data_IF_996405054292
#
_entry.id   IF_996405054292
#
_cell.length_a   1.000
_cell.length_b   1.000
_cell.length_c   1.000
_cell.angle_alpha   90.00
_cell.angle_beta   90.00
_cell.angle_gamma   90.00
#
_symmetry.space_group_name_H-M   'P 1'
#
loop_
_entity.id
_entity.type
_entity.pdbx_description
1 polymer ?
#
# COMPACT_ATOMS: atom_id res chain seq x y z
N UNK A 1 4.53 43.48 -8.16
CA UNK A 1 3.45 41.78 -8.89
C UNK A 1 3.30 41.55 -7.15
N UNK A 2 2.19 40.71 -6.78
CA UNK A 2 1.44 40.29 -5.81
C UNK A 2 2.88 39.22 -5.65
N UNK A 3 2.88 38.99 -4.49
CA UNK A 3 3.79 37.53 -3.97
C UNK A 3 3.11 36.53 -4.61
N UNK A 4 1.98 36.15 -4.71
CA UNK A 4 1.17 34.94 -5.11
C UNK A 4 1.38 35.18 -6.27
N UNK A 5 2.38 35.34 -7.56
CA UNK A 5 2.45 35.43 -8.95
C UNK A 5 3.89 34.85 -9.15
N UNK A 6 4.17 34.40 -8.28
CA UNK A 6 5.83 33.80 -8.34
C UNK A 6 5.87 32.43 -8.33
N UNK A 7 4.49 31.70 -7.29
CA UNK A 7 4.77 30.20 -7.23
C UNK A 7 3.87 29.68 -7.89
N UNK A 8 4.00 28.35 -8.69
CA UNK A 8 3.04 27.64 -9.53
C UNK A 8 1.77 27.66 -8.64
N UNK A 9 0.81 27.37 -10.07
CA UNK A 9 -0.47 27.31 -9.28
C UNK A 9 -0.90 25.65 -8.62
N UNK A 10 -0.15 25.01 -8.17
CA UNK A 10 -0.73 23.73 -7.72
C UNK A 10 -0.25 24.07 -5.76
N UNK A 11 0.38 25.07 -5.88
CA UNK A 11 0.61 25.42 -4.12
C UNK A 11 0.08 25.98 -4.03
N UNK A 12 -0.54 27.28 -5.19
CA UNK A 12 -1.40 28.52 -4.94
C UNK A 12 -2.48 27.48 -4.35
N UNK A 13 -3.02 26.78 -5.16
CA UNK A 13 -4.22 26.32 -4.46
C UNK A 13 -4.06 24.84 -3.65
N UNK A 14 -3.21 24.67 -2.77
CA UNK A 14 -3.12 24.35 -1.70
C UNK A 14 -3.67 24.56 -0.46
N UNK A 15 -4.49 23.64 0.35
CA UNK A 15 -5.24 24.39 1.20
C UNK A 15 -5.04 23.07 2.97
N UNK A 16 -4.69 23.61 3.74
CA UNK A 16 -4.26 22.54 4.29
C UNK A 16 -6.03 22.52 5.58
N UNK A 17 -5.77 20.75 5.41
CA UNK A 17 -7.25 20.40 6.24
C UNK A 17 -7.20 21.17 7.75
N UNK A 18 -8.14 21.45 8.24
CA UNK A 18 -8.48 22.04 9.42
C UNK A 18 -8.46 20.95 10.70
N UNK A 19 -7.34 21.44 11.68
CA UNK A 19 -7.34 20.49 12.24
C UNK A 19 -8.93 19.99 13.16
N UNK A 20 -9.92 20.37 13.07
CA UNK A 20 -11.17 19.67 13.75
C UNK A 20 -11.90 19.09 12.83
N UNK A 21 -11.45 19.09 11.24
CA UNK A 21 -12.05 18.19 10.45
C UNK A 21 -10.73 16.93 9.77
N UNK A 22 -9.78 17.00 10.72
CA UNK A 22 -8.83 15.78 10.78
C UNK A 22 -9.26 14.32 11.86
N UNK A 23 -9.41 13.35 10.67
CA UNK A 23 -9.62 12.04 11.53
C UNK A 23 -8.73 11.81 12.56
N UNK A 24 -8.88 10.93 13.60
CA UNK A 24 -8.18 10.40 14.73
C UNK A 24 -6.98 9.26 14.36
N UNK A 25 -5.84 9.22 14.39
CA UNK A 25 -5.07 8.51 13.93
C UNK A 25 -5.33 6.71 14.10
N UNK A 26 -6.15 6.50 15.01
CA UNK A 26 -6.74 5.11 14.78
C UNK A 26 -7.46 4.82 14.20
N UNK A 27 -8.53 5.80 13.62
CA UNK A 27 -9.43 5.26 12.47
C UNK A 27 -8.73 5.29 10.89
N UNK A 28 -8.01 5.91 10.86
CA UNK A 28 -7.05 6.39 9.30
C UNK A 28 -6.10 5.64 9.42
N UNK A 29 -4.55 5.91 9.81
CA UNK A 29 -3.60 5.97 9.83
C UNK A 29 -3.12 4.75 10.22
N UNK A 30 -3.80 4.45 11.38
CA UNK A 30 -3.29 2.73 12.32
C UNK A 30 -3.80 1.93 10.93
N UNK A 31 -5.17 1.64 11.22
CA UNK A 31 -5.60 0.57 9.98
C UNK A 31 -5.05 0.32 8.74
N UNK A 32 -4.65 1.88 8.04
CA UNK A 32 -3.69 1.88 7.09
C UNK A 32 -2.48 0.82 7.08
N UNK A 33 -1.54 1.54 8.29
CA UNK A 33 -0.51 1.01 8.16
C UNK A 33 -0.71 -0.78 8.44
N UNK A 34 -1.71 -0.92 9.35
CA UNK A 34 -2.27 -2.66 9.90
C UNK A 34 -2.60 -3.17 8.02
N UNK A 35 -3.25 -2.58 7.31
CA UNK A 35 -3.19 -3.59 6.20
C UNK A 35 -2.24 -3.71 5.45
N UNK A 36 -1.37 -2.95 5.34
CA UNK A 36 0.16 -2.75 4.60
C UNK A 36 0.36 -3.85 5.11
N UNK A 37 1.23 -3.71 6.72
CA UNK A 37 2.13 -4.78 7.27
C UNK A 37 1.43 -6.08 7.49
N UNK A 38 0.59 -6.53 7.66
CA UNK A 38 0.05 -7.57 7.52
C UNK A 38 -0.64 -8.48 6.03
N UNK A 39 -0.29 -7.84 4.92
CA UNK A 39 -0.71 -7.87 3.63
C UNK A 39 0.16 -9.38 3.24
N UNK A 40 -0.71 -10.27 2.93
CA UNK A 40 -0.79 -11.80 2.57
C UNK A 40 0.73 -11.72 1.98
N UNK A 41 1.05 -10.75 0.83
CA UNK A 41 2.20 -10.65 -0.22
C UNK A 41 3.41 -11.01 0.35
N UNK A 42 3.17 -10.44 1.60
CA UNK A 42 4.96 -10.37 2.18
C UNK A 42 4.95 -11.69 3.46
N UNK A 43 3.57 -12.29 3.69
CA UNK A 43 3.70 -13.39 4.17
C UNK A 43 4.04 -14.94 3.24
N UNK A 44 3.37 -14.74 2.35
CA UNK A 44 3.50 -15.64 1.34
C UNK A 44 4.70 -16.68 1.02
N UNK A 45 5.50 -16.04 0.59
CA UNK A 45 7.16 -16.98 0.82
C UNK A 45 7.58 -16.60 1.94
N UNK A 46 7.45 -16.92 2.88
CA UNK A 46 8.20 -17.35 4.63
C UNK A 46 7.71 -18.89 4.96
N UNK A 47 7.41 -19.63 4.07
CA UNK A 47 7.37 -21.02 4.34
C UNK A 47 8.34 -21.52 3.02
N UNK A 48 8.64 -20.73 2.00
CA UNK A 48 9.13 -20.92 0.41
C UNK A 48 8.28 -21.31 -0.12
N UNK A 49 8.57 -21.20 -1.43
CA UNK A 49 7.63 -21.70 -2.64
C UNK A 49 8.13 -22.74 -2.91
N UNK A 50 7.90 -23.45 -4.45
CA UNK A 50 8.17 -24.56 -5.50
C UNK A 50 9.36 -24.20 -5.41
N UNK A 51 10.12 -22.53 -5.97
CA UNK A 51 10.82 -22.46 -6.64
C UNK A 51 12.13 -21.82 -5.82
N UNK A 52 12.38 -22.15 -4.56
CA UNK A 52 13.32 -21.07 -3.56
C UNK A 52 12.93 -21.37 -2.24
N UNK A 53 13.93 -21.59 -1.26
CA UNK A 53 14.03 -22.15 -0.05
C UNK A 53 13.22 -20.59 0.91
N UNK A 54 12.69 -21.03 1.73
CA UNK A 54 12.15 -20.45 2.61
C UNK A 54 12.81 -18.91 3.50
N UNK A 55 12.02 -17.93 3.27
CA UNK A 55 12.92 -16.76 4.08
C UNK A 55 13.37 -17.39 5.71
N UNK A 56 12.04 -18.41 6.29
CA UNK A 56 12.96 -18.49 7.44
C UNK A 56 13.90 -19.40 8.09
N UNK A 57 13.93 -20.21 6.47
CA UNK A 57 14.69 -21.37 6.60
C UNK A 57 16.52 -20.78 6.10
N UNK A 58 16.76 -19.29 5.70
CA UNK A 58 17.60 -18.77 4.86
C UNK A 58 18.58 -18.05 6.41
N UNK A 59 17.98 -17.71 7.32
CA UNK A 59 18.40 -16.81 8.72
C UNK A 59 18.05 -17.72 9.88
N UNK A 60 17.48 -18.56 9.70
CA UNK A 60 16.34 -18.97 11.25
C UNK A 60 16.06 -17.72 11.65
N UNK A 61 14.99 -18.00 12.71
CA UNK A 61 13.82 -18.05 13.29
C UNK A 61 14.05 -16.54 14.03
N UNK A 62 15.38 -16.63 14.98
CA UNK A 62 15.54 -15.57 15.64
C UNK A 62 16.41 -14.35 15.10
N UNK A 63 17.39 -14.63 13.97
CA UNK A 63 17.78 -13.46 13.23
C UNK A 63 16.20 -12.72 12.35
N UNK A 64 15.14 -13.59 12.17
CA UNK A 64 14.07 -13.11 11.36
C UNK A 64 13.63 -12.28 12.21
N UNK A 65 13.18 -12.52 13.27
CA UNK A 65 12.41 -12.12 14.42
C UNK A 65 13.91 -10.73 14.82
N UNK A 66 14.52 -10.41 14.68
CA UNK A 66 15.86 -9.19 14.87
C UNK A 66 15.68 -8.72 13.96
N UNK A 67 15.42 -8.87 12.67
CA UNK A 67 15.61 -8.38 11.10
C UNK A 67 13.87 -7.79 11.49
N UNK A 68 12.68 -7.81 11.97
CA UNK A 68 11.61 -7.65 11.76
C UNK A 68 11.75 -5.94 12.84
N UNK A 69 12.10 -6.28 14.08
CA UNK A 69 12.44 -5.74 15.27
C UNK A 69 13.00 -4.26 14.56
N UNK A 70 14.26 -4.92 13.82
CA UNK A 70 15.10 -3.57 13.60
C UNK A 70 14.33 -3.05 11.88
N UNK A 71 13.76 -3.21 11.80
CA UNK A 71 13.06 -3.08 10.12
C UNK A 71 11.56 -2.03 10.68
N UNK A 72 11.23 -2.63 11.92
CA UNK A 72 10.40 -1.47 12.45
C UNK A 72 10.71 -0.57 12.89
N UNK A 73 11.83 -0.54 13.71
CA UNK A 73 12.29 0.52 13.99
C UNK A 73 12.84 1.88 13.13
N UNK A 74 13.18 1.19 12.04
CA UNK A 74 13.90 2.19 10.84
C UNK A 74 12.46 2.58 10.35
N UNK A 75 11.73 1.61 9.64
CA UNK A 75 10.49 2.29 9.41
C UNK A 75 9.68 3.53 10.01
N UNK A 76 9.62 3.39 11.87
CA UNK A 76 9.39 4.25 12.26
C UNK A 76 10.18 5.41 12.27
N UNK A 77 11.26 5.45 12.33
CA UNK A 77 12.20 6.08 12.43
C UNK A 77 12.35 7.34 10.89
N UNK A 78 12.44 6.82 9.99
CA UNK A 78 12.96 7.10 8.56
C UNK A 78 11.52 7.74 8.38
N UNK A 79 10.35 6.78 8.27
CA UNK A 79 9.43 7.33 7.49
C UNK A 79 7.90 7.54 7.71
N UNK A 80 7.93 7.11 9.38
CA UNK A 80 6.64 7.64 9.78
C UNK A 80 6.84 9.02 10.70
N UNK A 81 8.21 8.88 11.45
CA UNK A 81 8.31 10.05 12.92
C UNK A 81 8.50 11.51 12.26
N UNK A 82 9.16 11.57 10.68
CA UNK A 82 9.58 12.89 10.10
C UNK A 82 8.63 13.24 9.20
N UNK A 83 8.30 12.14 7.84
CA UNK A 83 7.08 12.58 6.98
C UNK A 83 5.97 12.18 6.98
N UNK A 84 5.87 11.04 8.26
CA UNK A 84 3.99 10.92 8.39
C UNK A 84 3.97 11.99 9.60
N UNK A 85 4.54 12.77 10.20
CA UNK A 85 4.46 13.61 11.35
C UNK A 85 4.03 14.95 10.39
N UNK A 86 4.94 15.50 9.62
CA UNK A 86 4.88 16.50 9.11
C UNK A 86 3.68 16.65 8.49
N UNK A 87 2.99 16.01 7.62
CA UNK A 87 1.48 15.87 6.70
C UNK A 87 0.34 15.36 7.88
N UNK A 88 0.74 15.19 8.71
CA UNK A 88 -0.35 15.23 10.23
C UNK A 88 -0.27 16.25 10.88
N UNK A 89 0.83 17.06 10.91
CA UNK A 89 0.97 18.40 11.49
C UNK A 89 0.66 19.75 10.92
N UNK A 90 0.51 19.39 9.33
CA UNK A 90 0.68 20.40 8.32
C UNK A 90 -0.89 20.67 7.74
N UNK A 91 -1.57 19.10 7.94
CA UNK A 91 -2.63 18.46 6.94
C UNK A 91 -1.99 19.13 5.56
N UNK A 92 -1.20 18.99 4.88
CA UNK A 92 -0.71 19.09 3.94
C UNK A 92 -0.40 17.51 3.11
N UNK A 93 -0.61 17.25 2.04
CA UNK A 93 -0.23 16.30 1.10
C UNK A 93 1.03 16.62 1.03
N UNK A 94 2.08 14.88 0.80
CA UNK A 94 3.61 14.78 0.70
C UNK A 94 4.28 15.85 -0.25
N UNK A 95 3.69 16.06 -0.86
CA UNK A 95 4.19 16.80 -2.55
C UNK A 95 4.12 17.91 -2.30
N UNK A 96 2.77 18.44 -1.71
CA UNK A 96 3.09 20.17 -0.84
C UNK A 96 4.22 20.16 0.10
N UNK A 97 4.24 19.38 1.02
CA UNK A 97 5.24 19.77 2.17
C UNK A 97 6.56 19.48 1.64
N UNK A 98 6.73 18.57 0.60
CA UNK A 98 8.14 17.93 0.31
C UNK A 98 8.89 19.61 -1.10
N UNK A 99 8.04 20.33 -1.00
CA UNK A 99 8.11 21.15 -1.93
C UNK A 99 9.61 22.79 -0.76
N UNK A 100 9.50 22.55 0.18
CA UNK A 100 10.33 22.62 1.43
C UNK A 100 11.47 22.42 1.02
N UNK A 101 11.75 20.89 1.05
CA UNK A 101 12.98 20.40 1.07
C UNK A 101 13.52 20.76 -0.55
N UNK A 102 12.78 19.93 -1.68
CA UNK A 102 13.13 19.85 -2.80
C UNK A 102 13.08 20.59 -4.24
N UNK A 103 12.64 21.99 -3.22
CA UNK A 103 11.81 23.22 -4.24
C UNK A 103 10.89 23.10 -4.76
N UNK A 104 9.86 23.63 -5.41
CA UNK A 104 8.67 23.69 -6.32
C UNK A 104 9.03 22.43 -7.24
N UNK A 105 9.68 22.14 -8.49
CA UNK A 105 10.03 21.73 -9.37
C UNK A 105 10.22 20.14 -8.51
N UNK A 106 11.07 20.43 -7.50
CA UNK A 106 11.02 18.88 -7.62
C UNK A 106 9.96 18.26 -6.17
N UNK A 107 9.75 18.92 -5.46
CA UNK A 107 8.38 18.89 -4.73
C UNK A 107 7.14 18.13 -5.59
N UNK A 108 7.13 18.83 -7.04
CA UNK A 108 6.32 17.99 -8.06
C UNK A 108 6.93 16.34 -8.62
N UNK A 109 7.99 16.96 -9.34
CA UNK A 109 8.60 15.34 -9.14
C UNK A 109 9.01 14.19 -8.54
N UNK A 110 9.24 14.53 -7.17
CA UNK A 110 9.41 13.08 -6.53
C UNK A 110 8.66 12.54 -5.94
N UNK A 111 8.22 13.69 -5.13
CA UNK A 111 7.06 13.02 -4.17
C UNK A 111 5.04 13.09 -4.66
N UNK A 112 5.79 13.65 -5.77
CA UNK A 112 4.28 13.39 -6.60
C UNK A 112 4.33 12.44 -7.25
N UNK A 113 5.01 12.61 -9.00
CA UNK A 113 4.97 11.63 -10.28
C UNK A 113 5.54 10.52 -9.54
N UNK A 114 6.78 10.67 -9.52
CA UNK A 114 7.42 9.40 -8.47
C UNK A 114 6.87 8.31 -7.69
N UNK A 115 5.98 8.99 -6.56
CA UNK A 115 5.53 8.04 -6.45
C UNK A 115 4.32 7.64 -6.40
N UNK A 116 3.76 8.20 -7.13
CA UNK A 116 2.74 8.33 -8.09
C UNK A 116 2.33 7.02 -8.98
N UNK A 117 3.42 6.84 -9.42
CA UNK A 117 4.20 5.92 -10.49
C UNK A 117 3.89 4.51 -9.60
N UNK A 118 4.95 4.66 -8.85
CA UNK A 118 5.22 3.91 -7.36
C UNK A 118 3.84 2.98 -7.31
N UNK A 119 3.08 4.08 -7.16
CA UNK A 119 1.47 3.02 -6.68
C UNK A 119 0.57 2.47 -7.92
N UNK A 120 1.24 2.52 -9.41
CA UNK A 120 0.42 1.82 -10.43
C UNK A 120 1.23 0.68 -10.08
N UNK A 121 2.54 0.20 -9.68
CA UNK A 121 2.98 -1.53 -9.17
C UNK A 121 2.24 -1.80 -8.37
N UNK A 122 2.69 -0.96 -7.28
CA UNK A 122 2.09 -1.83 -6.15
C UNK A 122 0.31 -2.26 -6.01
N UNK A 123 -0.39 -1.28 -6.80
CA UNK A 123 -1.92 -1.72 -7.36
C UNK A 123 -1.74 -2.80 -8.47
N UNK A 124 -0.77 -2.75 -9.07
CA UNK A 124 -0.83 -4.02 -9.80
C UNK A 124 -0.57 -5.36 -9.33
N UNK A 125 0.43 -5.04 -8.31
CA UNK A 125 0.47 -6.59 -7.42
C UNK A 125 -0.83 -7.05 -6.41
N UNK A 126 -1.22 -6.04 -6.21
CA UNK A 126 -2.39 -5.94 -5.11
C UNK A 126 -3.74 -6.84 -5.86
N UNK A 127 -3.22 -6.55 -7.56
CA UNK A 127 -4.71 -6.56 -7.92
C UNK A 127 -4.41 -8.14 -8.48
N UNK A 128 -3.24 -8.56 -9.16
CA UNK A 128 -2.90 -10.05 -8.84
C UNK A 128 -2.73 -11.30 -7.77
N UNK A 129 -2.43 -10.60 -6.68
CA UNK A 129 -2.77 -11.36 -5.64
C UNK A 129 -4.24 -11.78 -5.02
N UNK A 130 -5.21 -10.76 -5.26
CA UNK A 130 -6.62 -10.51 -5.01
C UNK A 130 -7.39 -11.56 -5.95
N UNK A 131 -6.63 -11.76 -7.24
CA UNK A 131 -7.55 -12.43 -8.44
C UNK A 131 -7.04 -13.85 -8.54
N UNK A 132 -5.74 -14.41 -7.92
CA UNK A 132 -5.35 -15.76 -7.62
C UNK A 132 -5.50 -16.10 -6.43
N UNK A 133 -6.27 -15.74 -5.17
CA UNK A 133 -6.52 -16.14 -3.97
C UNK A 133 -8.15 -16.11 -4.23
N UNK A 134 -8.82 -15.43 -4.89
CA UNK A 134 -10.18 -15.77 -5.48
C UNK A 134 -10.59 -16.59 -6.07
N UNK A 135 -9.31 -16.98 -7.17
CA UNK A 135 -9.91 -18.21 -8.19
C UNK A 135 -9.23 -19.25 -7.48
N UNK A 136 -8.17 -19.37 -6.41
CA UNK A 136 -8.20 -20.78 -5.46
C UNK A 136 -8.89 -20.49 -4.49
N UNK A 137 -9.66 -19.90 -3.73
CA UNK A 137 -10.83 -19.86 -2.98
C UNK A 137 -12.10 -19.97 -3.32
N UNK A 138 -12.59 -20.10 -4.77
CA UNK A 138 -13.61 -20.84 -5.33
C UNK A 138 -13.53 -21.87 -6.06
N UNK A 139 -12.06 -22.57 -6.10
CA UNK A 139 -11.65 -23.95 -6.14
C UNK A 139 -11.16 -23.79 -8.51
N UNK A 140 -11.12 -22.50 -8.76
CA UNK A 140 -10.47 -22.67 -9.92
C UNK A 140 -8.92 -21.86 -10.66
N UNK A 141 -8.70 -22.65 -9.85
CA UNK A 141 -7.10 -22.38 -9.25
C UNK A 141 -6.10 -22.49 -10.49
N UNK A 142 -6.76 -23.79 -11.29
CA UNK A 142 -5.88 -23.37 -12.86
C UNK A 142 -6.26 -22.42 -13.71
N UNK A 143 -7.35 -21.90 -13.54
CA UNK A 143 -7.17 -21.05 -14.24
C UNK A 143 -6.19 -19.31 -13.46
N UNK A 144 -5.74 -19.64 -12.52
CA UNK A 144 -5.23 -18.60 -12.13
C UNK A 144 -3.52 -18.53 -12.64
N UNK A 145 -3.36 -18.33 -14.14
CA UNK A 145 -2.30 -18.32 -14.67
C UNK A 145 -1.67 -16.88 -15.72
N UNK A 146 -0.82 -16.58 -15.01
CA UNK A 146 -0.59 -14.92 -16.13
C UNK A 146 0.67 -15.36 -16.70
N UNK A 147 1.10 -14.49 -17.37
CA UNK A 147 1.58 -14.37 -18.55
C UNK A 147 3.08 -14.41 -18.29
N UNK A 148 3.48 -14.10 -16.90
CA UNK A 148 4.49 -13.45 -16.07
C UNK A 148 4.27 -14.95 -14.91
N UNK A 149 3.45 -15.85 -14.35
CA UNK A 149 3.08 -16.91 -13.66
C UNK A 149 4.25 -17.59 -13.94
N UNK A 150 4.32 -18.70 -12.88
CA UNK A 150 4.59 -20.29 -12.91
C UNK A 150 4.00 -20.87 -13.84
N UNK A 151 4.27 -21.05 -15.37
CA UNK A 151 3.40 -21.95 -15.85
C UNK A 151 3.34 -21.28 -17.55
N UNK A 152 3.14 -20.33 -18.09
CA UNK A 152 3.78 -19.97 -19.25
C UNK A 152 2.25 -20.03 -19.87
N UNK A 153 1.05 -20.22 -19.19
CA UNK A 153 0.06 -20.42 -19.87
C UNK A 153 -1.12 -18.68 -19.77
N UNK A 154 -1.50 -18.29 -20.39
CA UNK A 154 -2.27 -17.14 -20.54
C UNK A 154 -4.01 -17.90 -20.82
N UNK A 155 -4.67 -17.11 -19.24
CA UNK A 155 -5.82 -17.29 -18.78
C UNK A 155 -6.54 -15.90 -18.53
N UNK A 156 -7.86 -16.15 -19.80
CA UNK A 156 -8.67 -15.36 -20.20
C UNK A 156 -9.47 -14.77 -18.34
N UNK A 157 -9.66 -15.79 -18.00
CA UNK A 157 -10.63 -15.98 -16.81
C UNK A 157 -9.95 -14.81 -15.43
N UNK A 158 -8.33 -15.04 -16.03
CA UNK A 158 -7.59 -14.93 -14.79
C UNK A 158 -7.59 -12.88 -14.91
N UNK A 159 -7.52 -12.41 -16.12
CA UNK A 159 -7.19 -11.08 -16.82
C UNK A 159 -8.87 -10.43 -16.55
N UNK A 160 -10.45 -11.32 -16.96
CA UNK A 160 -11.14 -11.17 -16.55
C UNK A 160 -11.75 -10.57 -14.76
N UNK A 161 -10.98 -11.60 -14.31
CA UNK A 161 -11.31 -11.13 -12.78
C UNK A 161 -10.51 -10.20 -12.68
N UNK A 162 -8.61 -10.11 -12.59
CA UNK A 162 -8.14 -9.10 -12.61
C UNK A 162 -8.69 -7.37 -12.68
N UNK A 163 -9.60 -7.34 -14.10
CA UNK A 163 -10.33 -6.37 -14.28
C UNK A 163 -11.29 -6.09 -13.79
N UNK A 164 -12.23 -6.69 -13.08
CA UNK A 164 -13.32 -6.76 -12.42
C UNK A 164 -12.96 -6.53 -10.99
N UNK A 165 -11.87 -7.12 -10.49
CA UNK A 165 -11.39 -6.83 -8.72
C UNK A 165 -10.70 -5.26 -8.90
N UNK A 166 -10.10 -5.34 -9.80
CA UNK A 166 -9.28 -3.70 -9.96
C UNK A 166 -10.48 -2.57 -10.73
N UNK A 167 -10.86 -2.71 -11.10
CA UNK A 167 -12.47 -1.33 -11.58
C UNK A 167 -12.92 -1.31 -9.91
N UNK A 168 -13.29 -2.61 -9.24
CA UNK A 168 -14.51 -2.29 -8.51
C UNK A 168 -13.47 -1.74 -7.15
N UNK A 169 -12.26 -2.24 -6.73
CA UNK A 169 -11.48 -1.94 -5.64
C UNK A 169 -11.03 -0.14 -6.17
N UNK A 170 -10.64 0.27 -7.20
CA UNK A 170 -10.07 1.77 -7.87
C UNK A 170 -11.83 2.45 -7.47
N UNK A 171 -13.02 2.16 -7.69
CA UNK A 171 -14.06 2.76 -7.42
C UNK A 171 -14.59 2.96 -6.06
N UNK A 172 -14.43 2.10 -4.67
CA UNK A 172 -13.94 2.32 -3.46
C UNK A 172 -13.02 2.83 -3.37
N UNK A 173 -12.07 3.08 -3.82
CA UNK A 173 -10.73 4.19 -3.38
C UNK A 173 -11.26 5.24 -4.20
N UNK A 174 -12.35 5.58 -5.18
CA UNK A 174 -12.21 6.60 -5.67
C UNK A 174 -13.91 7.54 -4.71
N UNK A 175 -14.57 6.49 -3.98
CA UNK A 175 -15.69 6.77 -3.28
C UNK A 175 -15.16 7.34 -1.91
N UNK A 176 -14.10 7.24 -1.51
CA UNK A 176 -13.11 7.77 -0.95
C UNK A 176 -12.47 7.09 0.30
N UNK A 177 -11.81 8.01 0.78
CA UNK A 177 -10.69 7.04 2.00
C UNK A 177 -11.55 6.62 3.08
N UNK A 178 -12.44 7.07 3.60
CA UNK A 178 -13.67 6.50 4.46
C UNK A 178 -14.30 5.40 4.16
N UNK A 179 -14.20 5.06 2.95
CA UNK A 179 -15.11 3.29 2.58
C UNK A 179 -13.85 2.52 2.48
N UNK A 180 -12.56 2.98 1.86
CA UNK A 180 -11.47 2.05 2.53
C UNK A 180 -10.64 1.86 3.81
N UNK A 181 -11.24 2.75 4.80
CA UNK A 181 -10.84 2.65 5.90
C UNK A 181 -11.64 1.90 6.97
N UNK A 182 -13.41 1.78 6.23
CA UNK A 182 -14.36 0.87 7.17
C UNK A 182 -13.86 -0.27 6.53
N UNK A 183 -13.62 -0.42 5.26
CA UNK A 183 -13.17 -1.95 4.72
C UNK A 183 -11.47 -3.04 5.34
N UNK A 184 -10.68 -1.97 5.90
CA UNK A 184 -9.63 -1.90 6.30
C UNK A 184 -9.86 -2.33 7.88
N UNK A 185 -10.64 -1.97 8.55
CA UNK A 185 -11.16 -2.09 10.00
C UNK A 185 -11.36 -3.90 9.77
N UNK A 186 -11.62 -4.76 8.53
CA UNK A 186 -11.82 -5.82 8.64
C UNK A 186 -10.85 -6.94 8.61
N UNK A 187 -10.07 -5.91 7.91
CA UNK A 187 -8.46 -6.83 7.78
C UNK A 187 -7.57 -7.76 8.45
N UNK A 188 -7.54 -6.95 9.23
CA UNK A 188 -6.86 -7.56 10.40
C UNK A 188 -7.66 -9.34 10.94
N UNK A 189 -8.76 -9.29 11.04
CA UNK A 189 -9.74 -10.30 11.08
C UNK A 189 -9.03 -11.37 10.75
N UNK A 190 -8.72 -11.23 8.72
CA UNK A 190 -8.48 -12.47 8.15
C UNK A 190 -7.21 -13.03 8.13
N UNK A 191 -5.92 -12.32 8.89
CA UNK A 191 -4.95 -12.97 9.68
C UNK A 191 -5.24 -13.94 10.88
N UNK A 192 -5.97 -13.18 11.05
CA UNK A 192 -5.96 -13.76 13.01
C UNK A 192 -6.64 -15.60 12.65
N UNK A 193 -8.29 -14.96 11.28
CA UNK A 193 -8.88 -16.36 11.28
C UNK A 193 -7.59 -17.60 10.72
N UNK A 194 -6.96 -17.01 9.67
CA UNK A 194 -6.13 -17.74 9.08
C UNK A 194 -5.20 -18.62 10.52
N UNK A 195 -4.64 -17.87 11.49
CA UNK A 195 -3.63 -18.40 12.62
C UNK A 195 -4.48 -19.03 13.36
N UNK A 196 -6.09 -19.45 13.20
CA UNK A 196 -6.98 -20.19 14.17
C UNK A 196 -7.23 -21.58 13.27
N UNK A 197 -7.03 -21.88 12.26
CA UNK A 197 -7.53 -22.23 11.63
C UNK A 197 -6.50 -23.69 11.21
N UNK A 198 -5.07 -22.64 10.93
CA UNK A 198 -3.78 -23.04 10.78
C UNK A 198 -3.19 -24.27 11.77
#
# INVERSE_FOLDING_TARGET
>A
MMANDAVPSYLRTASPVPAANRAPWYKNTAQSYAGIFLWIAFFDQLAGTSDGPAALGMAGLGLCLLALVVAGFLSFALFYYVPGMLGMRTGLPLYIVGTSTFGTKGGYFLPGIFMGLLQIGWYSVATYYAADLVLRGVGLGEYSTSLFGTGEQFSIVFVLTCVVWGYLFALFGALGIDYVAKMATFFPIVPIAMLLVA
#
